data_IF_356477992361
#
_entry.id   IF_356477992361
#
_cell.length_a   1.000
_cell.length_b   1.000
_cell.length_c   1.000
_cell.angle_alpha   90.00
_cell.angle_beta   90.00
_cell.angle_gamma   90.00
#
_symmetry.space_group_name_H-M   'P 1'
#
loop_
_entity.id
_entity.type
_entity.pdbx_description
1 polymer ?
#
# COMPACT_ATOMS: atom_id res chain seq x y z
N UNK A 1 -14.12 24.85 45.65
CA UNK A 1 -13.47 23.83 45.04
C UNK A 1 -13.82 22.72 43.94
N UNK A 2 -13.53 23.36 43.10
CA UNK A 2 -14.06 22.21 41.99
C UNK A 2 -12.60 21.52 41.62
N UNK A 3 -13.04 20.15 41.70
CA UNK A 3 -12.09 18.80 41.35
C UNK A 3 -12.69 18.92 40.05
N UNK A 4 -11.90 19.03 38.79
CA UNK A 4 -11.95 18.48 37.64
C UNK A 4 -11.45 16.79 37.57
N UNK A 5 -12.65 15.90 37.14
CA UNK A 5 -12.48 14.83 37.13
C UNK A 5 -12.30 14.61 35.61
N UNK A 6 -10.51 14.46 35.41
CA UNK A 6 -10.30 13.81 34.50
C UNK A 6 -10.51 12.54 33.56
N UNK A 7 -11.42 12.54 33.20
CA UNK A 7 -11.90 11.08 32.33
C UNK A 7 -11.01 10.81 31.75
N UNK A 8 -9.92 9.82 32.12
CA UNK A 8 -9.08 9.19 31.57
C UNK A 8 -9.71 7.91 30.82
N UNK A 9 -9.56 8.52 29.04
CA UNK A 9 -10.17 6.89 28.17
C UNK A 9 -9.38 6.27 27.91
N UNK A 10 -10.18 5.29 28.79
CA UNK A 10 -9.24 3.81 28.69
C UNK A 10 -9.51 3.83 27.15
N UNK A 11 -7.48 3.90 26.25
CA UNK A 11 -7.46 3.31 25.07
C UNK A 11 -8.08 1.90 25.13
N UNK A 12 -9.14 0.82 24.52
CA UNK A 12 -9.26 -0.20 24.33
C UNK A 12 -8.62 -0.84 22.86
N UNK A 13 -7.29 -1.42 23.31
CA UNK A 13 -6.56 -2.36 22.36
C UNK A 13 -7.25 -3.44 21.77
N UNK A 14 -7.32 -2.98 20.16
CA UNK A 14 -8.05 -3.69 19.90
C UNK A 14 -7.14 -4.14 18.27
N UNK A 15 -7.00 -5.21 17.73
CA UNK A 15 -6.57 -5.77 16.85
C UNK A 15 -6.48 -4.54 15.42
N UNK A 16 -6.09 -4.86 14.67
CA UNK A 16 -6.32 -3.76 13.29
C UNK A 16 -7.26 -4.83 12.05
N UNK A 17 -8.13 -4.70 11.91
CA UNK A 17 -8.69 -5.32 11.09
C UNK A 17 -8.22 -5.70 9.75
N UNK A 18 -7.89 -6.59 9.03
CA UNK A 18 -7.40 -6.62 7.38
C UNK A 18 -7.78 -5.51 6.60
N UNK A 19 -9.05 -5.24 6.95
CA UNK A 19 -10.00 -4.67 5.52
C UNK A 19 -9.25 -3.10 5.61
N UNK A 20 -8.54 -2.79 6.58
CA UNK A 20 -7.65 -1.24 6.67
C UNK A 20 -6.47 -1.24 5.71
N UNK A 21 -5.83 -2.58 5.28
CA UNK A 21 -4.86 -2.39 4.13
C UNK A 21 -5.52 -3.14 2.94
N UNK A 22 -5.80 -1.91 2.03
CA UNK A 22 -5.98 -2.64 0.83
C UNK A 22 -5.32 -1.66 -0.30
N UNK A 23 -4.70 -2.90 -1.22
CA UNK A 23 -4.60 -2.36 -2.19
C UNK A 23 -5.17 -1.69 -3.42
N UNK A 24 -4.67 -1.19 -4.22
CA UNK A 24 -5.71 -0.75 -5.58
C UNK A 24 -4.71 -0.69 -6.92
N UNK A 25 -5.01 -1.16 -7.75
CA UNK A 25 -3.83 -1.42 -9.17
C UNK A 25 -4.48 0.07 -10.39
N UNK A 26 -3.65 0.74 -10.72
CA UNK A 26 -4.05 0.98 -11.92
C UNK A 26 -4.50 0.24 -13.46
N UNK A 27 -5.62 0.50 -13.40
CA UNK A 27 -6.15 -0.58 -15.32
C UNK A 27 -6.50 0.71 -16.08
N UNK A 28 -5.55 1.78 -15.94
CA UNK A 28 -5.77 3.08 -16.76
C UNK A 28 -4.96 2.17 -18.10
N UNK A 29 -5.11 2.95 -19.70
CA UNK A 29 -4.61 3.22 -20.72
C UNK A 29 -3.99 4.25 -20.69
N UNK A 30 -4.40 5.07 -20.11
CA UNK A 30 -4.54 7.02 -20.13
C UNK A 30 -3.32 7.28 -19.17
N UNK A 31 -3.33 8.49 -19.14
CA UNK A 31 -2.28 9.40 -18.24
C UNK A 31 -3.39 9.45 -17.09
N UNK A 32 -4.22 9.63 -17.04
CA UNK A 32 -5.26 9.56 -15.68
C UNK A 32 -5.37 8.22 -15.33
N UNK A 33 -5.06 7.81 -13.83
CA UNK A 33 -5.01 6.68 -13.03
C UNK A 33 -6.28 6.01 -13.29
N UNK A 34 -6.90 4.79 -13.57
CA UNK A 34 -8.08 4.10 -12.63
C UNK A 34 -7.94 2.86 -11.63
N UNK A 35 -7.81 3.83 -10.19
CA UNK A 35 -7.77 2.79 -9.66
C UNK A 35 -8.96 1.79 -9.16
N UNK A 36 -8.53 0.79 -8.77
CA UNK A 36 -9.09 -0.69 -8.93
C UNK A 36 -8.58 -1.34 -8.01
N UNK A 37 -9.64 -1.84 -6.70
CA UNK A 37 -9.36 -2.39 -6.12
C UNK A 37 -9.11 -4.01 -6.02
N UNK A 38 -7.68 -4.96 -5.86
CA UNK A 38 -7.54 -5.82 -5.68
C UNK A 38 -8.46 -6.59 -4.38
N UNK A 39 -9.52 -7.01 -4.85
CA UNK A 39 -10.74 -7.32 -4.43
C UNK A 39 -10.96 -8.65 -3.54
N UNK A 40 -10.59 -9.98 -4.48
CA UNK A 40 -10.71 -11.09 -4.45
C UNK A 40 -9.25 -11.97 -4.07
N UNK A 41 -8.52 -11.11 -3.25
CA UNK A 41 -7.15 -11.69 -3.32
C UNK A 41 -7.44 -12.53 -1.89
N UNK A 42 -6.49 -13.55 -1.78
CA UNK A 42 -6.98 -14.43 -0.19
C UNK A 42 -5.60 -14.33 0.80
N UNK A 43 -4.30 -13.25 -0.08
CA UNK A 43 -3.29 -13.34 0.74
C UNK A 43 -2.90 -11.74 0.25
N UNK A 44 -2.50 -11.94 1.32
CA UNK A 44 -2.02 -9.65 1.39
C UNK A 44 -0.72 -9.92 2.66
N UNK A 45 0.55 -10.17 2.23
CA UNK A 45 1.51 -10.42 2.96
C UNK A 45 2.73 -9.46 2.26
N UNK A 46 2.62 -8.29 3.07
CA UNK A 46 4.47 -7.41 2.65
C UNK A 46 5.37 -7.84 3.07
N UNK A 47 6.35 -7.89 2.30
CA UNK A 47 7.82 -8.38 3.02
C UNK A 47 9.00 -6.64 3.25
N UNK A 48 9.08 -6.44 4.04
CA UNK A 48 10.37 -4.99 4.17
C UNK A 48 11.64 -5.25 3.40
N UNK A 49 12.44 -6.55 3.49
CA UNK A 49 13.23 -6.76 3.35
C UNK A 49 14.83 -5.65 2.64
N UNK A 50 14.64 -5.20 4.08
CA UNK A 50 15.98 -4.58 4.95
C UNK A 50 17.17 -4.69 3.98
N UNK A 51 18.13 -4.20 3.11
CA UNK A 51 19.56 -4.44 3.12
C UNK A 51 20.53 -3.47 3.80
N UNK A 52 20.77 -4.36 4.37
CA UNK A 52 22.02 -3.99 5.35
C UNK A 52 23.54 -3.64 4.79
N UNK A 53 24.17 -2.66 5.60
CA UNK A 53 25.50 -2.75 5.72
C UNK A 53 26.25 -3.21 6.78
N UNK A 54 27.35 -3.62 7.04
CA UNK A 54 28.41 -3.99 8.21
C UNK A 54 29.52 -3.01 8.27
N UNK A 55 29.60 -1.94 9.15
CA UNK A 55 31.20 -1.64 9.11
C UNK A 55 31.87 -1.95 10.59
N UNK A 56 33.10 -2.65 9.98
CA UNK A 56 34.23 -3.21 11.04
C UNK A 56 35.52 -1.79 11.18
N UNK A 57 34.90 -1.22 12.29
CA UNK A 57 35.66 -0.22 12.76
C UNK A 57 36.98 -0.68 13.35
N UNK A 58 38.27 -0.02 13.35
CA UNK A 58 39.28 -0.39 14.04
C UNK A 58 39.12 0.64 15.38
N UNK A 59 38.26 0.99 15.49
CA UNK A 59 37.95 1.84 16.89
C UNK A 59 36.92 1.06 17.99
N UNK A 60 35.64 0.43 16.99
CA UNK A 60 35.09 -0.90 18.09
C UNK A 60 35.41 -2.41 17.64
N UNK A 61 35.05 -2.87 19.26
CA UNK A 61 35.38 -3.90 19.69
C UNK A 61 34.51 -4.91 18.76
N UNK A 62 32.92 -4.78 18.24
CA UNK A 62 32.20 -5.31 17.61
C UNK A 62 31.91 -4.37 16.32
N UNK A 63 30.91 -5.24 15.38
CA UNK A 63 30.65 -4.30 13.92
C UNK A 63 29.50 -3.54 13.85
N UNK A 64 29.47 -2.70 13.35
CA UNK A 64 28.15 -2.12 13.19
C UNK A 64 27.60 -2.32 12.04
N UNK A 65 25.74 -2.41 12.14
CA UNK A 65 24.98 -2.83 11.06
C UNK A 65 24.31 -1.75 11.25
N UNK A 66 23.68 -1.02 9.75
CA UNK A 66 22.68 0.10 9.42
C UNK A 66 22.34 -0.87 8.14
N UNK A 67 20.77 -0.10 8.25
CA UNK A 67 19.95 -0.22 7.25
C UNK A 67 20.23 0.56 6.04
N UNK A 68 20.96 0.00 4.59
CA UNK A 68 21.04 1.08 3.74
C UNK A 68 19.84 1.86 2.77
N UNK A 69 19.25 0.29 2.78
CA UNK A 69 17.54 0.27 2.01
C UNK A 69 17.03 -0.57 1.97
N UNK A 70 15.50 -0.60 1.83
CA UNK A 70 14.33 -1.43 1.40
C UNK A 70 13.77 -1.88 0.45
N UNK A 71 13.80 -3.14 0.10
CA UNK A 71 12.90 -3.08 -1.10
C UNK A 71 11.97 -4.53 -0.95
N UNK A 72 10.58 -3.39 -0.77
CA UNK A 72 9.87 -3.76 -0.31
C UNK A 72 8.92 -4.45 -1.51
N UNK A 73 8.32 -5.79 -0.92
CA UNK A 73 7.08 -7.09 -1.99
C UNK A 73 5.91 -6.89 -1.58
N UNK A 74 4.71 -6.79 -2.27
CA UNK A 74 3.55 -7.21 -1.64
C UNK A 74 3.40 -8.77 -2.65
N UNK A 75 3.26 -9.83 -1.70
CA UNK A 75 2.52 -10.85 -2.53
C UNK A 75 1.04 -11.36 -2.16
N UNK A 76 0.28 -11.72 -3.54
CA UNK A 76 -1.10 -12.11 -3.65
C UNK A 76 -1.34 -13.04 -4.65
N UNK A 77 -2.19 -13.69 -4.12
CA UNK A 77 -3.37 -14.69 -4.77
C UNK A 77 -4.47 -14.29 -4.88
N UNK A 78 -4.66 -14.21 -6.08
CA UNK A 78 -6.10 -13.69 -6.74
C UNK A 78 -6.46 -14.46 -7.17
N UNK A 79 -8.16 -14.76 -6.76
CA UNK A 79 -8.89 -15.76 -7.21
C UNK A 79 -9.57 -14.92 -8.22
N UNK A 80 -9.76 -16.10 -9.51
CA UNK A 80 -10.30 -15.87 -10.53
C UNK A 80 -12.22 -15.44 -10.58
N UNK A 81 -12.15 -14.30 -10.82
CA UNK A 81 -13.99 -13.72 -11.38
C UNK A 81 -13.59 -12.75 -12.57
N UNK A 82 -13.94 -13.18 -13.29
CA UNK A 82 -14.32 -12.66 -14.50
C UNK A 82 -14.90 -11.57 -15.31
N UNK A 83 -15.64 -10.75 -13.98
CA UNK A 83 -16.33 -9.95 -14.08
C UNK A 83 -15.79 -8.75 -13.71
N UNK A 84 -14.12 -8.71 -12.45
CA UNK A 84 -13.61 -8.06 -11.91
C UNK A 84 -12.27 -7.48 -12.91
N UNK A 85 -12.13 -6.13 -12.77
CA UNK A 85 -11.26 -5.29 -13.73
C UNK A 85 -10.08 -5.30 -13.31
N UNK A 86 -9.43 -5.87 -11.80
CA UNK A 86 -8.25 -6.24 -11.58
C UNK A 86 -7.98 -7.72 -12.17
N UNK A 87 -8.97 -8.51 -11.98
CA UNK A 87 -8.06 -10.19 -12.33
C UNK A 87 -8.55 -9.73 -14.23
N UNK A 88 -8.92 -9.63 -15.04
CA UNK A 88 -8.88 -9.02 -15.91
C UNK A 88 -7.74 -8.67 -16.46
N UNK A 89 -6.84 -7.26 -15.93
CA UNK A 89 -5.62 -6.49 -15.81
C UNK A 89 -4.38 -7.39 -15.62
N UNK A 90 -4.65 -8.32 -14.49
CA UNK A 90 -3.68 -9.41 -14.19
C UNK A 90 -3.74 -10.55 -15.56
N UNK A 91 -4.91 -11.39 -15.61
CA UNK A 91 -4.81 -12.26 -16.58
C UNK A 91 -4.15 -11.39 -17.94
N UNK A 92 -4.66 -10.17 -18.66
CA UNK A 92 -3.71 -9.47 -19.69
C UNK A 92 -2.22 -10.13 -19.48
N UNK A 93 -1.55 -9.43 -18.50
CA UNK A 93 -0.23 -9.59 -18.05
C UNK A 93 0.46 -11.29 -18.21
N UNK A 94 -0.94 -12.54 -17.71
CA UNK A 94 -0.45 -13.79 -18.15
C UNK A 94 -0.18 -14.18 -19.59
N UNK A 95 -1.63 -13.40 -19.98
CA UNK A 95 -1.34 -13.69 -21.15
C UNK A 95 -0.21 -13.42 -22.59
N UNK A 96 0.05 -12.09 -22.04
CA UNK A 96 1.23 -11.35 -23.04
C UNK A 96 2.44 -11.12 -22.02
N UNK A 97 2.89 -12.14 -21.09
CA UNK A 97 4.05 -11.85 -20.47
C UNK A 97 4.86 -10.88 -20.66
N UNK A 98 4.44 -9.68 -20.40
CA UNK A 98 5.05 -8.55 -20.09
C UNK A 98 6.70 -8.74 -19.54
N UNK A 99 7.44 -7.87 -20.24
CA UNK A 99 8.72 -7.38 -19.71
C UNK A 99 9.57 -5.85 -19.67
N UNK A 100 10.13 -5.91 -18.81
CA UNK A 100 10.54 -4.26 -18.75
C UNK A 100 9.41 -3.32 -18.26
N UNK A 101 9.84 -2.23 -18.74
CA UNK A 101 8.67 -1.09 -18.56
C UNK A 101 7.39 -2.08 -18.67
N UNK A 102 6.91 -2.58 -19.53
CA UNK A 102 5.74 -3.05 -19.90
C UNK A 102 5.00 -4.23 -18.66
N UNK A 103 5.83 -4.48 -17.81
CA UNK A 103 5.51 -5.30 -16.45
C UNK A 103 5.29 -4.33 -15.35
N UNK A 104 4.89 -2.71 -15.76
CA UNK A 104 5.38 -1.87 -14.56
C UNK A 104 3.37 -1.54 -14.38
N UNK A 105 3.21 -1.48 -13.08
CA UNK A 105 1.56 -0.94 -12.59
C UNK A 105 1.83 -0.20 -11.40
N UNK A 106 1.39 1.45 -11.99
CA UNK A 106 1.37 1.93 -10.25
C UNK A 106 0.26 0.95 -9.85
N UNK A 107 0.81 1.12 -8.46
CA UNK A 107 0.05 0.80 -7.21
C UNK A 107 -0.24 1.62 -6.03
N UNK A 108 -1.32 1.74 -6.05
CA UNK A 108 -1.89 2.73 -4.39
C UNK A 108 -2.05 1.54 -3.33
N UNK A 109 -1.22 1.77 -2.28
CA UNK A 109 -1.27 0.80 -0.87
C UNK A 109 -2.41 2.07 0.32
N UNK A 110 -3.28 1.74 0.44
CA UNK A 110 -4.27 2.28 1.11
C UNK A 110 -4.30 2.26 2.77
N UNK A 111 -3.55 2.46 3.74
CA UNK A 111 -3.57 1.96 5.23
C UNK A 111 -5.02 3.13 5.87
N UNK A 112 -5.64 2.11 5.83
CA UNK A 112 -6.89 2.83 6.97
C UNK A 112 -7.38 2.91 8.11
N UNK A 113 -6.47 1.86 8.56
CA UNK A 113 -6.28 2.10 10.34
C UNK A 113 -5.23 3.46 10.31
N UNK A 114 -5.05 4.16 9.74
CA UNK A 114 -4.60 6.15 10.25
C UNK A 114 -4.99 6.83 8.85
N UNK A 115 -5.78 8.00 9.75
CA UNK A 115 -6.20 9.32 9.29
C UNK A 115 -6.27 9.62 9.83
N UNK A 116 -6.33 11.59 9.32
CA UNK A 116 -6.45 12.81 9.90
C UNK A 116 -7.91 12.99 9.03
N UNK A 117 -8.73 13.86 10.26
CA UNK A 117 -9.92 14.83 9.46
C UNK A 117 -9.95 15.85 9.87
N UNK A 118 -9.74 16.79 8.74
CA UNK A 118 -9.91 18.52 8.79
C UNK A 118 -11.01 18.84 9.40
N UNK A 119 -10.74 20.30 10.42
CA UNK A 119 -11.89 20.87 11.03
C UNK A 119 -12.72 21.53 10.42
N UNK A 120 -12.48 21.45 9.03
CA UNK A 120 -13.12 22.81 7.88
C UNK A 120 -14.66 21.80 7.74
N UNK A 121 -15.88 22.89 6.69
CA UNK A 121 -16.94 22.39 6.82
C UNK A 121 -16.80 22.34 5.13
N UNK A 122 -17.27 21.83 4.62
CA UNK A 122 -17.31 20.51 4.88
C UNK A 122 -16.00 19.75 5.13
N UNK A 123 -15.89 18.99 6.41
CA UNK A 123 -15.02 18.14 6.73
C UNK A 123 -14.05 17.12 5.98
N UNK A 124 -12.71 17.28 5.31
CA UNK A 124 -12.17 15.78 4.71
C UNK A 124 -11.35 15.02 5.71
N UNK A 125 -11.42 13.41 5.27
CA UNK A 125 -10.78 12.52 5.58
C UNK A 125 -9.52 12.15 4.61
N UNK A 126 -8.49 12.19 5.25
CA UNK A 126 -7.14 12.11 4.74
C UNK A 126 -6.89 10.79 5.49
N UNK A 127 -6.44 9.69 4.75
CA UNK A 127 -6.08 8.41 4.88
C UNK A 127 -4.47 8.04 4.47
N UNK A 128 -3.46 7.64 5.36
CA UNK A 128 -2.36 7.25 4.98
C UNK A 128 -2.29 6.50 3.82
N UNK A 129 -1.12 6.68 2.75
CA UNK A 129 -1.26 6.06 1.75
C UNK A 129 0.12 6.18 0.88
N UNK A 130 0.18 4.97 0.14
CA UNK A 130 1.72 5.06 -0.73
C UNK A 130 1.37 5.03 -2.47
N UNK A 131 1.94 6.17 -3.12
CA UNK A 131 1.60 5.39 -4.08
C UNK A 131 3.17 4.75 -4.84
N UNK A 132 3.08 3.75 -5.34
CA UNK A 132 4.19 3.42 -5.99
C UNK A 132 3.67 2.65 -7.37
N UNK A 133 5.38 3.06 -8.33
CA UNK A 133 5.31 1.93 -9.52
C UNK A 133 6.49 0.37 -9.39
N UNK A 134 5.58 0.00 -9.49
CA UNK A 134 5.64 -1.46 -8.81
C UNK A 134 5.61 -2.51 -10.30
N UNK A 135 6.59 -3.63 -10.04
CA UNK A 135 7.04 -4.45 -10.93
C UNK A 135 6.09 -5.57 -10.64
N UNK A 136 5.13 -5.88 -11.45
CA UNK A 136 4.46 -6.92 -11.18
C UNK A 136 5.36 -8.53 -11.75
N UNK A 137 5.26 -9.23 -10.73
CA UNK A 137 5.74 -10.56 -11.28
C UNK A 137 5.04 -11.74 -11.22
N UNK A 138 4.77 -12.08 -11.83
CA UNK A 138 3.60 -13.27 -12.10
C UNK A 138 4.63 -14.60 -11.74
N UNK A 139 3.86 -15.58 -11.03
CA UNK A 139 3.74 -16.62 -10.01
C UNK A 139 2.89 -17.76 -11.22
N UNK A 140 2.23 -18.10 -10.56
CA UNK A 140 1.37 -19.22 -10.76
C UNK A 140 0.31 -19.19 -11.00
N UNK A 141 0.05 -19.67 -12.15
CA UNK A 141 -1.78 -19.90 -12.42
C UNK A 141 -2.28 -21.12 -12.16
N UNK A 142 -2.93 -21.27 -11.18
CA UNK A 142 -3.81 -22.81 -11.19
C UNK A 142 -5.18 -22.82 -11.50
N UNK A 143 -5.54 -23.66 -12.96
CA UNK A 143 -6.79 -23.70 -13.30
C UNK A 143 -7.50 -24.26 -11.95
N UNK A 144 -6.90 -25.39 -11.01
CA UNK A 144 -7.66 -26.08 -10.07
C UNK A 144 -8.35 -25.67 -8.96
N UNK A 145 -7.54 -24.54 -7.97
CA UNK A 145 -7.51 -23.49 -7.22
C UNK A 145 -8.23 -22.31 -7.71
N UNK A 146 -8.30 -22.11 -9.35
CA UNK A 146 -8.83 -20.82 -9.66
C UNK A 146 -8.16 -19.87 -9.36
N UNK A 147 -6.50 -19.70 -8.82
CA UNK A 147 -5.76 -18.55 -8.73
C UNK A 147 -4.68 -17.85 -9.49
N UNK A 148 -4.72 -16.65 -9.21
CA UNK A 148 -3.31 -16.73 -9.97
C UNK A 148 -2.28 -15.69 -8.85
N UNK A 149 -1.28 -16.04 -8.40
CA UNK A 149 -0.03 -16.27 -7.50
C UNK A 149 0.68 -14.97 -8.73
N UNK A 150 1.01 -13.70 -7.51
CA UNK A 150 1.77 -12.91 -8.52
C UNK A 150 2.72 -11.64 -7.32
N UNK A 151 3.67 -11.26 -7.25
CA UNK A 151 4.22 -10.56 -6.53
C UNK A 151 4.64 -9.12 -6.82
N UNK A 152 3.81 -7.94 -5.93
CA UNK A 152 3.99 -6.33 -6.78
C UNK A 152 5.68 -6.24 -5.94
N UNK A 153 6.92 -6.10 -6.77
CA UNK A 153 7.95 -5.77 -6.36
C UNK A 153 7.77 -4.34 -6.38
N UNK A 154 7.82 -3.63 -4.92
CA UNK A 154 7.36 -1.93 -4.64
C UNK A 154 9.18 -1.54 -4.94
N UNK A 155 8.99 -0.14 -6.03
CA UNK A 155 10.11 0.37 -6.35
C UNK A 155 9.69 1.56 -5.29
N UNK A 156 10.38 2.39 -5.75
CA UNK A 156 10.51 3.98 -4.89
C UNK A 156 8.92 4.16 -4.91
N UNK A 157 8.66 4.91 -3.94
CA UNK A 157 7.30 5.47 -3.31
C UNK A 157 7.36 6.38 -2.69
N UNK A 158 6.27 7.32 -3.23
CA UNK A 158 5.49 8.63 -2.76
C UNK A 158 4.80 8.34 -1.28
N UNK A 159 4.78 8.69 -0.41
CA UNK A 159 4.50 9.33 0.40
C UNK A 159 3.28 10.05 0.91
N UNK A 160 1.70 9.99 1.22
CA UNK A 160 0.91 10.98 1.09
C UNK A 160 -0.56 10.43 1.69
N UNK A 161 -1.28 10.72 0.91
CA UNK A 161 -3.16 10.67 1.12
C UNK A 161 -3.96 10.14 0.35
N UNK A 162 -5.26 9.33 0.89
CA UNK A 162 -6.12 9.02 -0.02
C UNK A 162 -7.23 9.95 0.91
N UNK A 163 -8.07 10.65 -0.10
CA UNK A 163 -9.59 10.53 0.12
C UNK A 163 -10.55 9.72 -0.55
N UNK A 164 -11.61 9.16 0.19
CA UNK A 164 -12.60 8.15 -0.40
C UNK A 164 -13.66 8.44 -0.77
N UNK A 165 -13.97 8.98 -1.82
CA UNK A 165 -15.60 8.68 -2.42
C UNK A 165 -15.93 7.60 -2.97
N UNK A 166 -17.36 7.15 -2.37
CA UNK A 166 -17.97 5.88 -3.49
C UNK A 166 -17.23 4.59 -3.02
N UNK A 167 -15.87 4.77 -2.23
CA UNK A 167 -15.06 3.21 -2.42
C UNK A 167 -14.01 3.95 -3.45
N UNK A 168 -13.77 4.78 -4.16
CA UNK A 168 -12.82 5.12 -4.82
C UNK A 168 -11.52 6.11 -4.36
N UNK A 169 -10.39 5.52 -4.31
CA UNK A 169 -9.20 6.43 -3.57
C UNK A 169 -9.09 7.75 -4.91
N UNK A 170 -8.86 9.10 -4.61
CA UNK A 170 -8.39 10.15 -4.96
C UNK A 170 -6.75 10.12 -3.98
N UNK A 171 -5.65 9.67 -5.17
CA UNK A 171 -4.81 10.06 -4.40
C UNK A 171 -4.39 12.03 -3.92
N UNK A 172 -4.00 12.13 -3.18
CA UNK A 172 -3.28 13.81 -3.03
C UNK A 172 -2.15 13.71 -2.15
N UNK A 173 -1.19 14.30 -3.03
CA UNK A 173 0.27 14.61 -2.25
C UNK A 173 0.51 15.59 -1.28
N UNK A 174 1.59 15.18 -0.29
CA UNK A 174 1.57 15.71 1.24
C UNK A 174 2.19 15.23 2.01
N UNK A 175 2.49 15.66 2.88
CA UNK A 175 3.26 14.86 4.14
C UNK A 175 2.36 14.97 5.43
N UNK A 176 2.58 14.22 5.90
CA UNK A 176 2.68 13.63 7.37
C UNK A 176 3.14 14.51 8.59
N UNK A 177 2.88 15.33 9.44
CA UNK A 177 3.67 15.54 10.70
C UNK A 177 2.11 15.26 11.85
N UNK A 178 3.33 14.78 12.66
CA UNK A 178 2.26 14.51 14.43
C UNK A 178 1.16 13.50 14.39
N UNK A 179 0.79 12.66 12.82
CA UNK A 179 -0.65 12.36 12.72
C UNK A 179 -2.02 13.40 12.09
N UNK A 180 -1.20 14.71 11.49
CA UNK A 180 -1.95 15.72 10.81
C UNK A 180 -1.15 15.45 9.35
N UNK A 181 -2.72 16.01 8.46
CA UNK A 181 -1.77 16.04 6.79
C UNK A 181 -1.98 16.99 6.08
N UNK A 182 -0.91 17.60 5.62
CA UNK A 182 -0.63 18.60 5.14
C UNK A 182 -0.65 18.87 3.74
N UNK A 183 -1.66 18.67 2.86
CA UNK A 183 -1.87 18.65 1.60
C UNK A 183 -0.68 19.68 0.78
N UNK A 184 0.05 19.31 -0.65
CA UNK A 184 0.69 19.94 -1.45
C UNK A 184 0.32 21.30 -2.03
N UNK A 185 0.60 22.23 -2.22
CA UNK A 185 -0.49 23.51 -2.62
C UNK A 185 -0.39 23.09 -4.28
#
# INVERSE_FOLDING_TARGET
MHIFRAAGRIKTMGLIHKTKFVPFIDVSTTTTPSWKQIKKSTTFSMAFNPQTKTFDFISSENPEEEIDSYQPALSQSLTMFDDEDDFKTIFDMVFNLPTGGDAHRNVLLCFYASSYTTEDTPAVTYYKAWKVDSVVKLGTLDSVNQSIDFDLALNEHETGAVTVANGVPTWVPGTWDDGEFTPDA
#
